data_IF_872062200610
#
_entry.id   IF_872062200610
#
_cell.length_a   1.000
_cell.length_b   1.000
_cell.length_c   1.000
_cell.angle_alpha   90.00
_cell.angle_beta   90.00
_cell.angle_gamma   90.00
#
_symmetry.space_group_name_H-M   'P 1'
#
loop_
_entity.id
_entity.type
_entity.pdbx_description
1 polymer ?
#
# COMPACT_ATOMS: atom_id res chain seq x y z
N UNK A 1 2.46 -26.77 0.25
CA UNK A 1 2.51 -25.91 1.05
C UNK A 1 1.42 -24.66 0.21
N UNK A 2 0.79 -24.92 1.38
CA UNK A 2 -0.46 -23.22 1.01
C UNK A 2 0.36 -22.22 1.08
N UNK A 3 0.24 -21.05 -0.04
CA UNK A 3 1.01 -19.90 -0.47
C UNK A 3 0.16 -19.10 0.80
N UNK A 4 0.89 -18.86 1.71
CA UNK A 4 0.62 -17.68 2.70
C UNK A 4 0.40 -16.51 2.09
N UNK A 5 0.28 -16.27 0.70
CA UNK A 5 0.21 -15.01 0.36
C UNK A 5 -0.69 -13.89 0.30
N UNK A 6 -1.68 -14.51 0.72
CA UNK A 6 -3.06 -13.54 -0.06
C UNK A 6 -4.28 -14.12 1.66
N UNK A 7 -3.57 -14.65 2.46
CA UNK A 7 -4.40 -14.52 3.17
C UNK A 7 -5.36 -13.66 3.97
N UNK A 8 -6.48 -13.39 3.56
CA UNK A 8 -7.34 -12.02 3.78
C UNK A 8 -8.31 -12.61 5.18
N UNK A 9 -8.48 -12.19 6.37
CA UNK A 9 -9.09 -12.18 7.28
C UNK A 9 -10.37 -11.66 7.04
N UNK A 10 -11.38 -12.17 6.74
CA UNK A 10 -12.52 -11.46 6.58
C UNK A 10 -13.46 -11.77 7.65
N UNK A 11 -13.17 -12.56 8.47
CA UNK A 11 -14.00 -11.95 9.95
C UNK A 11 -13.35 -10.80 10.86
N UNK A 12 -12.31 -10.15 10.08
CA UNK A 12 -12.04 -9.02 10.97
C UNK A 12 -12.68 -7.55 10.36
N UNK A 13 -13.50 -8.27 9.58
CA UNK A 13 -14.46 -6.94 8.67
C UNK A 13 -15.83 -6.82 9.82
N UNK A 14 -15.78 -5.57 10.13
CA UNK A 14 -17.83 -5.70 11.22
C UNK A 14 -18.08 -4.72 10.10
N UNK A 15 -19.56 -5.49 9.83
CA UNK A 15 -20.64 -5.07 9.15
C UNK A 15 -21.59 -4.50 10.25
N UNK A 16 -21.48 -3.21 10.16
CA UNK A 16 -22.57 -2.50 11.02
C UNK A 16 -23.58 -1.90 9.90
N UNK A 17 -24.26 -2.74 9.53
CA UNK A 17 -25.53 -2.15 8.18
C UNK A 17 -25.41 -1.23 7.47
N UNK A 18 -24.03 -1.42 6.45
CA UNK A 18 -23.53 -0.87 5.60
C UNK A 18 -22.52 0.28 6.27
N UNK A 19 -22.14 0.46 7.57
CA UNK A 19 -20.75 1.01 7.40
C UNK A 19 -19.77 -0.36 7.81
N UNK A 20 -18.75 -0.68 7.25
CA UNK A 20 -17.66 -2.15 7.24
C UNK A 20 -16.63 -1.18 7.98
N UNK A 21 -16.18 -1.81 8.99
CA UNK A 21 -15.15 -1.93 9.89
C UNK A 21 -13.59 -2.54 9.80
N UNK A 22 -12.51 -2.20 9.94
CA UNK A 22 -11.80 -3.27 10.26
C UNK A 22 -10.63 -2.21 11.42
N UNK A 23 -10.73 -2.89 12.66
CA UNK A 23 -9.75 -2.52 13.70
C UNK A 23 -8.58 -2.45 13.21
N UNK A 24 -7.90 -0.99 13.93
CA UNK A 24 -6.11 -1.61 13.86
C UNK A 24 -5.51 -1.29 12.25
N UNK A 25 -6.34 -1.89 11.25
CA UNK A 25 -5.73 -2.24 9.79
C UNK A 25 -5.87 -4.07 9.86
N UNK A 26 -6.31 -4.90 10.60
CA UNK A 26 -6.11 -6.14 10.60
C UNK A 26 -5.06 -6.68 10.53
N UNK A 27 -4.44 -8.17 9.99
CA UNK A 27 -3.35 -9.06 9.90
C UNK A 27 -2.50 -8.27 9.00
N UNK A 28 -1.60 -8.86 9.36
CA UNK A 28 -0.42 -8.06 9.00
C UNK A 28 0.35 -9.17 7.27
N UNK A 29 0.73 -8.55 6.43
CA UNK A 29 1.27 -8.75 5.29
C UNK A 29 2.81 -8.30 4.66
N UNK A 30 3.05 -8.90 4.07
CA UNK A 30 4.66 -8.20 3.59
C UNK A 30 4.51 -8.23 2.13
N UNK A 31 4.94 -7.35 1.58
CA UNK A 31 5.61 -7.44 0.08
C UNK A 31 6.57 -6.67 -0.10
N UNK A 32 7.58 -6.74 -0.66
CA UNK A 32 8.76 -6.27 -1.44
C UNK A 32 9.08 -5.40 -0.67
N UNK A 33 9.96 -6.06 0.83
CA UNK A 33 10.32 -4.94 1.84
C UNK A 33 9.41 -4.60 2.59
N UNK A 34 8.13 -4.09 2.46
CA UNK A 34 7.13 -3.32 3.02
C UNK A 34 6.07 -4.48 3.84
N UNK A 35 5.84 -4.06 4.98
CA UNK A 35 5.19 -4.28 5.34
C UNK A 35 3.70 -3.87 5.62
N UNK A 36 2.07 -4.47 5.63
CA UNK A 36 1.44 -3.68 4.93
C UNK A 36 0.32 -4.63 6.49
N UNK A 37 -0.61 -3.87 6.64
CA UNK A 37 -1.54 -4.52 7.42
C UNK A 37 -2.98 -4.68 5.88
N UNK A 38 -3.72 -5.62 6.42
CA UNK A 38 -4.49 -5.98 5.28
C UNK A 38 -5.81 -5.09 5.03
N UNK A 39 -5.83 -3.68 5.63
CA UNK A 39 -6.93 -2.87 5.37
C UNK A 39 -8.10 -3.10 4.38
N UNK A 40 -8.74 -2.19 3.73
CA UNK A 40 -9.92 -2.68 2.92
C UNK A 40 -9.72 -2.94 0.85
N UNK A 41 -10.38 -3.59 0.48
CA UNK A 41 -10.12 -3.59 -0.28
C UNK A 41 -11.58 -4.50 -1.41
N UNK A 42 -11.23 -4.83 -2.54
CA UNK A 42 -12.43 -5.46 -3.29
C UNK A 42 -12.82 -6.69 -2.62
N UNK A 43 -11.56 -7.85 -1.92
CA UNK A 43 -11.46 -9.07 -1.66
C UNK A 43 -12.63 -9.12 -0.29
N UNK A 44 -12.53 -7.75 0.57
CA UNK A 44 -13.02 -8.20 1.87
C UNK A 44 -14.43 -7.33 2.18
N UNK A 45 -14.44 -5.86 1.29
CA UNK A 45 -15.57 -5.35 1.67
C UNK A 45 -16.43 -5.12 0.08
N UNK A 46 -15.70 -5.40 -0.99
CA UNK A 46 -16.65 -5.55 -2.17
C UNK A 46 -16.45 -4.53 -2.56
N UNK A 47 -15.26 -3.45 -2.40
CA UNK A 47 -14.69 -2.23 -3.63
C UNK A 47 -14.81 -2.72 -4.95
N UNK A 48 -14.75 -1.36 -6.05
CA UNK A 48 -14.36 -1.44 -7.28
C UNK A 48 -13.82 -1.31 -7.66
N UNK A 49 -13.17 -0.48 -7.31
CA UNK A 49 -11.87 0.25 -7.25
C UNK A 49 -10.66 1.21 -6.71
N UNK A 50 -11.28 0.97 -5.42
CA UNK A 50 -10.39 1.37 -4.38
C UNK A 50 -10.22 0.79 -3.47
N UNK A 51 -8.87 0.89 -3.02
CA UNK A 51 -8.22 0.14 -2.00
C UNK A 51 -7.33 1.21 -0.98
N UNK A 52 -7.38 0.87 0.34
CA UNK A 52 -7.05 1.61 1.58
C UNK A 52 -6.36 0.43 2.55
N UNK A 53 -4.72 0.75 2.24
CA UNK A 53 -3.98 -0.32 3.21
C UNK A 53 -2.93 0.86 4.18
N UNK A 54 -2.60 0.17 5.29
CA UNK A 54 -1.82 0.97 6.35
C UNK A 54 0.16 0.01 5.70
N UNK A 55 0.65 1.13 5.22
CA UNK A 55 2.01 0.39 5.08
C UNK A 55 3.11 1.06 6.32
N UNK A 56 3.89 0.33 6.30
CA UNK A 56 5.02 0.89 7.06
C UNK A 56 6.63 -0.20 6.34
N UNK A 57 7.23 0.78 6.49
CA UNK A 57 8.20 0.59 5.25
C UNK A 57 9.73 1.04 6.82
N UNK A 58 10.71 -0.40 6.73
CA UNK A 58 11.38 -0.28 7.90
C UNK A 58 12.75 0.86 7.42
N UNK A 59 13.12 1.53 8.32
CA UNK A 59 14.36 2.32 8.28
C UNK A 59 15.55 2.16 6.80
N UNK A 60 15.66 2.04 6.04
CA UNK A 60 16.98 1.75 4.92
C UNK A 60 16.40 0.18 3.98
N UNK A 61 15.05 -0.31 4.19
CA UNK A 61 14.37 -0.75 3.04
C UNK A 61 13.99 -0.14 2.05
N UNK A 62 14.32 -1.25 0.77
CA UNK A 62 14.17 -0.94 -0.50
C UNK A 62 13.11 -1.53 -1.31
N UNK A 63 11.86 -0.98 -1.39
CA UNK A 63 11.14 -2.06 -2.06
C UNK A 63 11.47 -1.88 -4.00
N UNK A 64 12.16 -2.62 -4.39
CA UNK A 64 12.31 -3.04 -5.50
C UNK A 64 11.69 -2.13 -6.88
N UNK A 65 12.00 -1.78 -7.74
CA UNK A 65 11.08 -0.78 -8.37
C UNK A 65 10.16 -1.93 -9.75
N UNK A 66 9.14 -0.91 -9.19
CA UNK A 66 7.96 -1.78 -10.01
C UNK A 66 7.07 -0.65 -10.87
N UNK A 67 5.97 -0.96 -11.17
CA UNK A 67 4.82 -0.24 -11.97
C UNK A 67 3.77 -0.72 -11.12
N UNK A 68 2.58 0.32 -11.57
CA UNK A 68 1.30 -0.45 -11.22
C UNK A 68 0.45 -0.55 -12.78
N UNK A 69 -0.23 -1.39 -12.77
CA UNK A 69 -0.67 -1.94 -14.16
C UNK A 69 -2.64 -1.54 -14.00
N UNK A 70 -3.36 -0.27 -14.60
CA UNK A 70 -4.67 -0.79 -14.26
C UNK A 70 -5.03 0.27 -13.42
N UNK A 71 -4.16 0.60 -12.19
CA UNK A 71 -4.64 1.74 -11.38
C UNK A 71 -3.40 2.72 -10.77
N UNK A 72 -3.93 4.00 -9.92
CA UNK A 72 -3.58 4.94 -9.85
C UNK A 72 -3.18 4.48 -8.32
N UNK A 73 -2.30 5.31 -7.16
CA UNK A 73 -1.70 5.00 -5.87
C UNK A 73 -2.09 6.89 -5.43
N UNK A 74 -2.54 7.08 -4.37
CA UNK A 74 -2.49 7.80 -3.92
C UNK A 74 -2.03 7.28 -2.38
N UNK A 75 -0.98 8.06 -1.62
CA UNK A 75 -0.08 8.19 -0.13
C UNK A 75 -0.33 8.95 0.38
N UNK A 76 -0.51 8.71 1.87
CA UNK A 76 -0.49 10.32 2.58
C UNK A 76 0.75 9.54 3.52
N UNK A 77 1.61 10.14 4.49
CA UNK A 77 2.64 9.58 5.09
C UNK A 77 2.48 10.51 6.63
N UNK A 78 2.38 9.41 7.34
CA UNK A 78 2.21 9.52 8.69
C UNK A 78 2.80 9.82 9.35
N UNK A 79 4.28 9.32 9.54
CA UNK A 79 5.50 9.84 10.08
C UNK A 79 6.57 9.19 9.23
N UNK A 80 7.76 9.72 9.64
CA UNK A 80 8.92 9.73 8.28
C UNK A 80 9.22 10.03 7.14
N UNK A 81 10.12 9.74 6.89
CA UNK A 81 10.53 9.99 5.24
C UNK A 81 10.43 9.36 4.36
N UNK A 82 10.32 8.91 3.21
CA UNK A 82 10.50 8.22 1.99
C UNK A 82 11.00 8.97 0.50
N UNK A 83 11.93 7.95 0.05
CA UNK A 83 12.50 8.87 -0.96
C UNK A 83 12.17 7.53 -2.14
N UNK A 84 11.93 8.21 -3.60
CA UNK A 84 11.35 7.81 -4.71
C UNK A 84 12.72 7.98 -5.57
N UNK A 85 12.97 6.82 -6.14
CA UNK A 85 13.33 7.14 -7.42
C UNK A 85 12.74 6.72 -8.69
N UNK A 86 12.47 7.27 -9.93
CA UNK A 86 11.30 7.10 -10.92
C UNK A 86 11.59 7.53 -11.97
N UNK A 87 10.59 7.30 -12.84
CA UNK A 87 10.74 7.22 -14.33
C UNK A 87 11.76 6.59 -14.95
N UNK A 88 11.82 6.59 -16.40
CA UNK A 88 12.86 5.66 -17.04
C UNK A 88 14.25 5.10 -16.65
N UNK A 89 14.66 4.21 -16.36
CA UNK A 89 15.92 3.87 -15.41
C UNK A 89 15.98 4.77 -14.07
N UNK A 90 14.98 4.94 -13.19
CA UNK A 90 15.22 5.64 -11.90
C UNK A 90 15.70 6.61 -12.07
N UNK A 91 15.84 7.20 -12.82
CA UNK A 91 16.86 8.95 -13.07
C UNK A 91 16.38 9.90 -12.44
N UNK A 92 15.09 9.92 -12.15
CA UNK A 92 14.66 11.32 -11.19
C UNK A 92 13.97 10.77 -9.64
N UNK A 93 14.83 11.87 -9.30
CA UNK A 93 14.39 11.48 -6.99
C UNK A 93 13.71 12.74 -6.61
N UNK A 94 12.91 11.99 -6.24
CA UNK A 94 12.00 12.97 -4.95
C UNK A 94 12.06 12.13 -3.78
N UNK A 95 12.48 13.04 -2.09
CA UNK A 95 11.91 13.01 -0.97
C UNK A 95 10.77 13.32 -0.44
N UNK A 96 10.01 12.86 0.01
CA UNK A 96 9.12 12.66 0.54
C UNK A 96 9.14 12.97 2.04
N UNK A 97 8.23 13.43 3.06
CA UNK A 97 8.29 13.46 4.60
C UNK A 97 6.75 13.58 5.37
N UNK A 98 6.99 13.34 6.66
CA UNK A 98 5.76 13.26 7.61
C UNK A 98 4.43 14.78 6.54
N UNK A 99 3.10 14.59 7.09
CA UNK A 99 2.31 15.45 6.20
C UNK A 99 2.05 15.09 4.43
N UNK A 100 2.82 14.95 3.66
CA UNK A 100 2.90 14.81 2.19
C UNK A 100 1.68 14.01 1.78
N UNK A 101 1.14 14.03 0.92
CA UNK A 101 0.02 13.68 -0.15
C UNK A 101 0.88 13.22 -1.67
N UNK A 102 0.93 12.13 -1.64
CA UNK A 102 2.13 11.37 -3.09
C UNK A 102 0.77 11.34 -3.79
N UNK A 103 0.63 11.33 -5.08
CA UNK A 103 -0.22 10.81 -6.03
C UNK A 103 0.96 10.14 -6.95
N UNK A 104 1.16 8.52 -7.53
CA UNK A 104 1.84 8.56 -8.58
C UNK A 104 0.88 7.58 -9.39
N UNK A 105 1.49 8.16 -10.63
CA UNK A 105 0.18 7.51 -12.01
C UNK A 105 0.45 6.03 -12.61
N UNK A 106 -0.30 5.61 -12.93
CA UNK A 106 -0.35 4.39 -13.29
C UNK A 106 0.90 4.54 -14.39
N UNK A 107 1.75 3.12 -14.38
CA UNK A 107 2.90 2.76 -14.81
C UNK A 107 3.87 3.26 -15.49
N UNK A 108 4.36 4.55 -14.24
CA UNK A 108 5.53 5.06 -13.85
C UNK A 108 6.01 3.62 -13.13
N UNK A 109 7.56 3.50 -13.68
CA UNK A 109 8.24 3.10 -12.67
C UNK A 109 8.97 3.67 -11.30
N UNK A 110 9.34 2.90 -10.65
CA UNK A 110 9.36 3.80 -9.15
C UNK A 110 10.13 2.50 -8.34
N UNK A 111 10.70 3.09 -7.65
CA UNK A 111 11.32 2.13 -6.34
C UNK A 111 10.79 3.29 -4.87
N UNK A 112 11.30 2.60 -3.98
CA UNK A 112 10.81 3.33 -2.55
C UNK A 112 11.84 2.60 -1.65
#
# INVERSE_FOLDING_TARGET
MKDDKDNIELSAVEDHDGILTIRGGGARRDWNGIHYKQGMSAKNVGTKTLSANIATIPPGAVASAHIHVGFEVILYIVEGKVRHEFGSGLKQVLENEDGDFIYIKPGVPHEV
#
